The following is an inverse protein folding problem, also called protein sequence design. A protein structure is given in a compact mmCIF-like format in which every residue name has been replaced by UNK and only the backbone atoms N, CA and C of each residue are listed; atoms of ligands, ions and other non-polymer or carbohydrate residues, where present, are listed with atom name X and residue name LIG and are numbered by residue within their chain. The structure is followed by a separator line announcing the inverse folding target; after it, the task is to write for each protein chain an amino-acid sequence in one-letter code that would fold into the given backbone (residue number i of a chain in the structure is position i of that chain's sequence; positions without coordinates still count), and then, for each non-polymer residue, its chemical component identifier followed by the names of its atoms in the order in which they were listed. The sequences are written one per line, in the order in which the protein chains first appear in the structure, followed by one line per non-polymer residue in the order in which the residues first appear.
data_IF_381315326543
#
_entry.id   IF_381315326543
#
_cell.length_a   1.000
_cell.length_b   1.000
_cell.length_c   1.000
_cell.angle_alpha   90.00
_cell.angle_beta   90.00
_cell.angle_gamma   90.00
#
_symmetry.space_group_name_H-M   'P 1'
#
loop_
_entity.id
_entity.type
_entity.pdbx_description
1 polymer ?
#
# COMPACT_ATOMS: atom_id res chain seq x y z
N UNK A 1 -12.79 -0.23 -28.34
CA UNK A 1 -12.70 0.67 -27.22
C UNK A 1 -13.85 1.56 -26.87
N UNK A 2 -13.93 1.48 -26.03
CA UNK A 2 -15.34 2.19 -25.21
C UNK A 2 -14.94 3.74 -24.77
N UNK A 3 -15.70 4.44 -25.00
CA UNK A 3 -15.11 6.25 -25.22
C UNK A 3 -15.64 6.63 -23.33
N UNK A 4 -15.31 6.82 -22.45
CA UNK A 4 -14.87 6.99 -21.25
C UNK A 4 -15.91 8.34 -21.13
N UNK A 5 -16.25 9.24 -22.26
CA UNK A 5 -16.81 10.68 -22.30
C UNK A 5 -18.20 10.11 -22.39
N UNK A 6 -18.52 9.84 -23.61
CA UNK A 6 -20.14 9.86 -24.25
C UNK A 6 -20.32 8.10 -24.35
N UNK A 7 -19.15 6.57 -23.64
CA UNK A 7 -19.85 5.60 -23.89
C UNK A 7 -19.84 4.70 -25.43
N UNK A 8 -19.36 5.62 -26.34
CA UNK A 8 -19.53 5.25 -27.51
C UNK A 8 -18.63 3.94 -28.12
N UNK A 9 -19.10 3.02 -28.48
CA UNK A 9 -18.40 2.31 -29.12
C UNK A 9 -17.05 2.45 -30.37
N UNK A 10 -16.05 2.63 -30.40
CA UNK A 10 -14.99 3.41 -31.55
C UNK A 10 -14.26 2.15 -31.59
N UNK A 11 -13.72 2.10 -33.28
CA UNK A 11 -12.65 1.02 -33.53
C UNK A 11 -11.39 1.63 -32.36
N UNK A 12 -10.48 0.37 -32.24
CA UNK A 12 -9.35 0.86 -31.66
C UNK A 12 -8.24 1.27 -31.77
N UNK A 13 -7.94 1.59 -33.19
CA UNK A 13 -7.04 1.98 -33.78
C UNK A 13 -7.87 3.67 -33.90
N UNK A 14 -8.71 4.20 -33.47
CA UNK A 14 -9.34 5.44 -33.68
C UNK A 14 -8.75 6.85 -32.16
N UNK A 15 -7.63 7.35 -32.82
CA UNK A 15 -6.99 8.94 -31.82
C UNK A 15 -8.30 9.67 -31.61
N UNK A 16 -9.44 9.97 -31.97
CA UNK A 16 -10.50 10.51 -31.11
C UNK A 16 -11.68 9.32 -31.60
N UNK A 17 -12.73 10.25 -30.72
CA UNK A 17 -13.68 9.17 -30.82
C UNK A 17 -15.02 9.91 -32.03
N UNK A 18 -15.98 9.34 -32.44
CA UNK A 18 -16.50 9.67 -33.77
C UNK A 18 -17.69 10.44 -33.24
N UNK A 19 -18.36 9.97 -32.09
CA UNK A 19 -19.35 10.85 -31.97
C UNK A 19 -19.38 11.94 -31.12
N UNK A 20 -18.56 12.40 -30.12
CA UNK A 20 -18.19 13.17 -29.24
C UNK A 20 -16.35 14.17 -29.52
N UNK A 21 -15.90 13.59 -30.22
CA UNK A 21 -14.59 14.57 -30.37
C UNK A 21 -13.49 14.04 -29.45
N UNK A 22 -14.03 13.39 -28.31
CA UNK A 22 -12.60 13.03 -27.23
C UNK A 22 -11.47 12.32 -27.92
N UNK A 23 -10.20 12.91 -27.37
CA UNK A 23 -8.98 12.10 -27.65
C UNK A 23 -8.96 10.79 -26.83
N UNK A 24 -8.80 9.65 -27.35
CA UNK A 24 -9.06 8.65 -27.14
C UNK A 24 -7.58 7.69 -26.15
N UNK A 25 -6.54 8.47 -26.59
CA UNK A 25 -5.23 7.97 -26.20
C UNK A 25 -4.88 8.96 -25.39
N UNK A 26 -4.94 9.76 -24.73
CA UNK A 26 -5.14 10.30 -23.39
C UNK A 26 -5.74 9.51 -21.91
N UNK A 27 -5.18 9.56 -20.91
CA UNK A 27 -5.57 8.88 -20.15
C UNK A 27 -6.87 10.28 -20.07
N UNK A 28 -8.22 9.47 -19.45
CA UNK A 28 -9.12 10.22 -18.37
C UNK A 28 -8.53 10.86 -17.43
N UNK A 29 -9.36 12.38 -17.05
CA UNK A 29 -9.01 12.96 -16.23
C UNK A 29 -8.95 13.08 -14.61
N UNK A 30 -10.07 11.84 -14.57
CA UNK A 30 -9.32 10.93 -13.19
C UNK A 30 -8.57 10.45 -12.54
N UNK A 31 -7.55 9.84 -13.99
CA UNK A 31 -6.54 9.29 -13.72
C UNK A 31 -5.39 9.74 -12.97
N UNK A 32 -4.92 8.97 -11.96
CA UNK A 32 -4.36 9.94 -10.70
C UNK A 32 -2.62 9.97 -10.87
N UNK A 33 -1.92 10.96 -10.96
CA UNK A 33 -0.66 11.33 -11.62
C UNK A 33 0.71 11.00 -10.44
N UNK A 34 1.48 11.14 -10.91
CA UNK A 34 2.85 10.29 -9.87
C UNK A 34 2.77 11.03 -9.18
N UNK A 35 2.08 12.59 -8.88
CA UNK A 35 2.71 13.16 -7.30
C UNK A 35 1.43 12.76 -6.64
N UNK A 36 0.08 12.29 -7.49
CA UNK A 36 -1.04 11.75 -6.44
C UNK A 36 -0.83 10.42 -5.58
N UNK A 37 0.06 9.30 -6.66
CA UNK A 37 0.47 8.20 -6.07
C UNK A 37 1.40 8.17 -4.89
N UNK A 38 2.49 9.09 -4.71
CA UNK A 38 3.35 9.01 -4.11
C UNK A 38 2.68 9.94 -2.32
N UNK A 39 1.77 10.76 -2.73
CA UNK A 39 0.78 11.73 -1.47
C UNK A 39 0.09 10.63 -1.27
N UNK A 40 -0.68 9.52 -1.56
CA UNK A 40 -1.41 8.38 -1.27
C UNK A 40 -0.76 7.61 -0.54
N UNK A 41 0.61 6.82 -1.29
CA UNK A 41 1.39 5.84 -0.74
C UNK A 41 2.02 6.19 0.11
N UNK A 42 2.70 7.75 0.85
CA UNK A 42 3.00 8.41 1.84
C UNK A 42 2.42 8.61 3.10
N UNK A 43 1.14 8.86 2.68
CA UNK A 43 0.03 8.57 4.18
C UNK A 43 -0.42 6.70 4.47
N UNK A 44 -0.70 6.31 3.60
CA UNK A 44 -0.67 5.00 3.81
C UNK A 44 0.21 4.73 4.57
N UNK A 45 1.68 4.49 4.32
CA UNK A 45 2.67 4.08 5.08
C UNK A 45 2.88 4.81 6.38
N UNK A 46 2.60 5.99 6.50
CA UNK A 46 2.84 6.62 7.61
C UNK A 46 1.95 6.30 8.89
N UNK A 47 0.43 6.29 8.23
CA UNK A 47 -0.51 5.82 8.94
C UNK A 47 -0.22 4.19 9.23
N UNK A 48 -0.22 3.37 8.82
CA UNK A 48 0.30 1.59 8.86
C UNK A 48 1.34 1.71 10.11
N UNK A 49 2.42 2.19 9.70
CA UNK A 49 3.66 2.68 10.98
C UNK A 49 3.63 3.00 12.09
N UNK A 50 2.79 4.21 11.78
CA UNK A 50 2.06 4.55 13.17
C UNK A 50 1.56 3.88 14.20
N UNK A 51 0.44 3.54 13.22
CA UNK A 51 -0.44 2.21 13.85
C UNK A 51 0.34 1.26 14.68
N UNK A 52 1.13 0.58 13.73
CA UNK A 52 2.02 -0.37 14.07
C UNK A 52 2.40 -0.13 15.22
N UNK A 53 2.99 0.79 15.87
CA UNK A 53 4.28 1.19 16.65
C UNK A 53 2.93 1.59 18.08
N UNK A 54 1.97 2.25 17.77
CA UNK A 54 1.32 2.54 18.66
C UNK A 54 0.77 1.17 19.41
N UNK A 55 0.47 0.34 18.41
CA UNK A 55 -0.30 -1.35 19.17
C UNK A 55 0.52 -1.97 19.22
N UNK A 56 1.69 -1.97 19.35
CA UNK A 56 2.79 -3.12 19.81
C UNK A 56 3.30 -2.15 21.20
N UNK A 57 3.66 -0.74 21.39
CA UNK A 57 3.72 -0.14 22.18
C UNK A 57 2.49 -0.69 23.52
N UNK A 58 1.37 -0.48 23.49
CA UNK A 58 0.41 -0.71 24.01
C UNK A 58 -0.06 -2.26 24.48
N UNK A 59 0.19 -2.83 23.59
CA UNK A 59 0.44 -4.45 24.11
C UNK A 59 1.40 -4.74 24.45
N UNK A 60 2.92 -4.20 24.67
CA UNK A 60 3.56 -4.75 25.54
C UNK A 60 3.22 -3.57 26.89
N UNK A 61 2.72 -2.84 27.35
CA UNK A 61 2.04 -2.46 28.63
C UNK A 61 1.16 -3.35 29.29
N UNK A 62 0.35 -3.76 28.37
CA UNK A 62 -1.18 -4.72 29.19
C UNK A 62 -0.32 -5.72 30.11
N UNK A 63 -0.80 -6.08 31.49
CA UNK A 63 0.16 -6.93 32.49
C UNK A 63 -0.01 -8.25 32.03
N UNK A 64 1.35 -9.19 32.16
CA UNK A 64 1.20 -10.96 32.23
C UNK A 64 -0.30 -11.29 32.64
N UNK A 65 -0.62 -12.28 32.02
CA UNK A 65 -0.11 -13.13 30.01
C UNK A 65 -0.29 -12.32 29.35
N UNK A 66 -0.88 -11.35 29.18
CA UNK A 66 -1.43 -10.63 27.88
C UNK A 66 0.11 -9.63 27.14
N UNK A 67 0.78 -9.41 27.97
CA UNK A 67 1.63 -8.60 27.06
C UNK A 67 2.50 -9.22 26.12
N UNK A 68 2.88 -8.56 25.03
CA UNK A 68 3.37 -9.43 23.93
C UNK A 68 4.51 -9.85 24.47
N UNK A 69 4.59 -11.30 24.13
CA UNK A 69 5.77 -12.55 24.73
C UNK A 69 6.98 -11.99 23.88
N UNK A 70 8.13 -11.77 24.52
CA UNK A 70 9.88 -12.18 24.08
C UNK A 70 10.08 -13.59 23.78
N UNK A 71 10.28 -13.74 22.65
CA UNK A 71 10.86 -14.82 22.78
C UNK A 71 12.25 -15.29 23.01
N UNK A 72 12.97 -15.58 23.93
CA UNK A 72 14.26 -15.96 24.48
C UNK A 72 15.08 -16.56 23.49
N UNK A 73 16.40 -16.06 23.02
CA UNK A 73 17.49 -16.56 22.38
C UNK A 73 17.93 -18.09 21.88
N UNK A 74 17.53 -18.81 23.41
CA UNK A 74 17.66 -20.26 23.57
C UNK A 74 16.90 -20.87 22.83
N UNK A 75 15.62 -20.38 22.84
CA UNK A 75 14.49 -21.34 22.32
C UNK A 75 14.37 -20.80 20.80
N UNK A 76 15.10 -20.20 20.10
CA UNK A 76 14.99 -19.60 18.43
C UNK A 76 16.59 -19.57 18.54
N UNK A 77 17.84 -19.96 18.51
CA UNK A 77 18.98 -20.17 17.85
C UNK A 77 18.83 -20.31 16.28
N UNK A 78 17.48 -20.42 15.66
CA UNK A 78 17.55 -20.36 14.13
C UNK A 78 17.44 -19.26 13.35
N UNK A 79 16.44 -18.02 14.69
CA UNK A 79 15.94 -17.01 14.64
C UNK A 79 17.15 -15.56 14.21
N UNK A 80 18.30 -15.82 14.80
CA UNK A 80 19.02 -15.11 14.91
C UNK A 80 21.00 -16.03 15.01
N UNK A 81 21.00 -16.46 14.12
CA UNK A 81 22.49 -17.40 14.05
C UNK A 81 23.54 -16.72 13.82
N UNK A 82 23.84 -15.48 14.18
CA UNK A 82 24.80 -14.56 14.40
C UNK A 82 25.12 -14.24 15.82
N UNK A 83 23.89 -13.68 16.28
CA UNK A 83 24.06 -13.85 18.16
C UNK A 83 24.17 -14.51 18.87
N UNK A 84 25.45 -14.63 19.38
CA UNK A 84 25.72 -15.71 20.79
C UNK A 84 24.64 -15.68 21.71
N UNK A 85 23.92 -16.85 21.90
CA UNK A 85 22.97 -16.89 23.41
C UNK A 85 23.77 -15.92 24.69
N UNK A 86 23.03 -15.49 25.70
CA UNK A 86 23.29 -14.97 26.54
C UNK A 86 23.94 -15.79 27.74
N UNK A 87 25.03 -15.49 27.89
CA UNK A 87 25.63 -16.43 29.07
C UNK A 87 25.18 -16.59 30.72
#
# INVERSE_FOLDING_TARGET
MKCTNCGQDNRAALKFCKKCGADLTMPPAWFPDWRWHLKALSWIYLTLTVLFFSVSYLLHKLPPPYDQRQIPQEMTPWLNPHKSPAK
#
